data_IF_503751002011
#
_entry.id   IF_503751002011
#
_cell.length_a   1.000
_cell.length_b   1.000
_cell.length_c   1.000
_cell.angle_alpha   90.00
_cell.angle_beta   90.00
_cell.angle_gamma   90.00
#
_symmetry.space_group_name_H-M   'P 1'
#
loop_
_entity.id
_entity.type
_entity.pdbx_description
1 polymer ?
#
# COMPACT_ATOMS: atom_id res chain seq x y z
N UNK A 1 -41.70 1.41 37.29
CA UNK A 1 -41.60 0.94 35.70
C UNK A 1 -41.07 1.54 35.17
N UNK A 2 -40.89 3.00 35.56
CA UNK A 2 -40.27 4.40 34.78
C UNK A 2 -38.81 4.47 34.44
N UNK A 3 -37.80 3.74 35.38
CA UNK A 3 -36.94 3.44 35.33
C UNK A 3 -36.16 2.30 35.00
N UNK A 4 -36.69 1.01 34.95
CA UNK A 4 -36.39 -0.02 33.79
C UNK A 4 -36.70 0.51 32.47
N UNK A 5 -37.22 1.27 32.20
CA UNK A 5 -37.92 1.59 30.42
C UNK A 5 -36.90 2.35 29.70
N UNK A 6 -35.88 3.50 30.96
CA UNK A 6 -34.54 4.31 30.69
C UNK A 6 -33.89 3.58 30.84
N UNK A 7 -33.66 2.38 31.39
CA UNK A 7 -32.21 1.68 31.31
C UNK A 7 -32.19 0.82 29.77
N UNK A 8 -33.21 -0.04 29.81
CA UNK A 8 -33.26 -0.85 28.33
C UNK A 8 -33.09 0.04 27.39
N UNK A 9 -33.64 1.54 27.11
CA UNK A 9 -33.15 2.65 26.17
C UNK A 9 -31.92 2.60 25.71
N UNK A 10 -31.21 3.24 26.85
CA UNK A 10 -29.77 3.45 27.03
C UNK A 10 -29.14 2.77 27.05
N UNK A 11 -28.81 1.56 26.71
CA UNK A 11 -28.37 0.01 26.42
C UNK A 11 -28.36 -0.02 25.22
N UNK A 12 -29.70 0.24 24.59
CA UNK A 12 -30.08 -0.52 23.01
C UNK A 12 -29.68 1.16 22.23
N UNK A 13 -29.36 1.85 22.54
CA UNK A 13 -28.59 3.13 22.21
C UNK A 13 -26.99 3.13 22.34
N UNK A 14 -26.47 2.48 23.43
CA UNK A 14 -25.56 2.03 23.48
C UNK A 14 -24.53 0.73 22.38
N UNK A 15 -25.33 -0.19 22.38
CA UNK A 15 -24.96 -1.45 21.23
C UNK A 15 -25.26 -0.78 20.38
N UNK A 16 -26.22 0.16 19.51
CA UNK A 16 -26.27 0.74 18.14
C UNK A 16 -25.15 1.41 17.82
N UNK A 17 -24.56 1.75 18.62
CA UNK A 17 -23.19 3.33 18.74
C UNK A 17 -22.23 2.49 18.36
N UNK A 18 -22.29 1.11 18.96
CA UNK A 18 -20.99 0.14 19.03
C UNK A 18 -21.19 -0.68 17.82
N UNK A 19 -22.22 -1.10 17.50
CA UNK A 19 -22.45 -2.10 15.68
C UNK A 19 -22.16 -0.79 14.91
N UNK A 20 -22.33 0.51 15.31
CA UNK A 20 -22.12 1.80 13.95
C UNK A 20 -20.66 1.70 14.22
N UNK A 21 -19.67 1.94 15.24
CA UNK A 21 -18.31 2.35 15.50
C UNK A 21 -17.58 0.76 14.55
N UNK A 22 -17.97 -0.36 14.81
CA UNK A 22 -17.72 -1.49 14.23
C UNK A 22 -17.80 -1.72 12.25
N UNK A 23 -18.42 -0.61 11.93
CA UNK A 23 -18.83 -0.71 10.64
C UNK A 23 -18.48 0.33 9.76
N UNK A 24 -17.51 1.41 10.23
CA UNK A 24 -16.36 2.37 9.62
C UNK A 24 -15.66 1.80 8.78
N UNK A 25 -15.52 0.73 7.73
CA UNK A 25 -14.63 0.17 7.12
C UNK A 25 -14.02 1.52 6.41
N UNK A 26 -13.17 2.20 7.25
CA UNK A 26 -11.86 3.15 6.60
C UNK A 26 -12.09 2.43 5.00
N UNK A 27 -12.29 3.15 4.34
CA UNK A 27 -12.26 3.11 2.64
C UNK A 27 -10.37 2.24 2.21
N UNK A 28 -10.54 1.01 1.96
CA UNK A 28 -8.64 0.99 2.03
C UNK A 28 -8.20 1.58 0.36
N UNK A 29 -7.31 2.18 1.07
CA UNK A 29 -6.26 2.61 -0.23
C UNK A 29 -4.78 2.46 -0.08
N UNK A 30 -4.36 1.83 -1.21
CA UNK A 30 -3.46 1.01 -0.91
C UNK A 30 -2.37 1.89 -2.12
N UNK A 31 -1.36 2.26 -1.39
CA UNK A 31 -0.27 2.87 -2.65
C UNK A 31 0.90 1.60 -2.88
N UNK A 32 1.43 1.58 -4.26
CA UNK A 32 2.45 0.74 -4.75
C UNK A 32 3.53 1.41 -5.38
N UNK A 33 4.61 2.07 -5.12
CA UNK A 33 5.88 2.66 -4.90
C UNK A 33 6.51 1.17 -6.15
N UNK A 34 6.71 1.97 -7.46
CA UNK A 34 7.24 0.91 -8.54
C UNK A 34 8.45 1.92 -8.82
N UNK A 35 9.21 0.67 -9.39
CA UNK A 35 10.53 1.59 -9.72
C UNK A 35 11.39 0.94 -11.20
N UNK A 36 10.98 -0.48 -11.80
CA UNK A 36 11.26 -1.18 -12.76
C UNK A 36 9.96 -1.83 -13.11
N UNK A 37 10.05 -2.22 -14.84
CA UNK A 37 9.45 -2.60 -15.26
C UNK A 37 8.91 -4.35 -14.28
N UNK A 38 10.46 -4.87 -14.12
CA UNK A 38 10.46 -6.69 -14.28
C UNK A 38 9.80 -6.73 -12.67
N UNK A 39 9.36 -6.21 -11.57
CA UNK A 39 9.06 -6.34 -10.40
C UNK A 39 7.97 -5.72 -10.44
N UNK A 40 7.12 -5.28 -11.26
CA UNK A 40 5.86 -3.74 -11.12
C UNK A 40 4.83 -4.85 -11.22
N UNK A 41 4.65 -6.24 -11.97
CA UNK A 41 3.46 -6.86 -12.14
C UNK A 41 3.48 -8.03 -10.46
N UNK A 42 4.40 -8.55 -10.34
CA UNK A 42 4.38 -8.91 -9.07
C UNK A 42 4.07 -8.10 -7.74
N UNK A 43 4.27 -6.76 -7.82
CA UNK A 43 3.76 -5.75 -6.77
C UNK A 43 2.29 -5.64 -6.95
N UNK A 44 1.86 -5.82 -8.14
CA UNK A 44 0.88 -5.25 -8.10
C UNK A 44 -0.44 -6.72 -7.72
N UNK A 45 -0.02 -7.66 -8.17
CA UNK A 45 -0.32 -9.03 -7.97
C UNK A 45 -0.41 -9.44 -6.49
N UNK A 46 0.89 -8.82 -5.60
CA UNK A 46 0.50 -9.41 -4.51
C UNK A 46 -0.35 -7.65 -3.69
N UNK A 47 -0.72 -6.90 -4.34
CA UNK A 47 -1.32 -6.28 -3.58
C UNK A 47 -2.71 -6.20 -3.71
N UNK A 48 -3.12 -6.80 -5.51
CA UNK A 48 -4.40 -7.54 -5.48
C UNK A 48 -5.19 -8.52 -4.32
N UNK A 49 -3.64 -9.67 -3.74
CA UNK A 49 -4.25 -10.58 -3.29
C UNK A 49 -4.34 -9.89 -1.66
N UNK A 50 -3.73 -8.91 -1.41
CA UNK A 50 -3.80 -8.48 -0.25
C UNK A 50 -5.00 -7.09 0.52
N UNK A 51 -5.53 -6.74 -0.77
CA UNK A 51 -6.42 -6.11 -0.89
C UNK A 51 -7.87 -6.47 -0.25
N UNK A 52 -8.61 -5.61 0.38
CA UNK A 52 -9.94 -6.56 0.55
C UNK A 52 -10.89 -6.45 -0.66
N UNK A 53 -12.11 -7.97 -0.46
CA UNK A 53 -12.46 -8.55 -1.38
C UNK A 53 -13.49 -7.29 -2.44
N UNK A 54 -14.14 -6.07 -1.06
CA UNK A 54 -14.86 -5.11 -1.24
C UNK A 54 -14.45 -4.47 -2.01
N UNK A 55 -12.63 -3.93 -1.68
CA UNK A 55 -12.53 -2.70 -2.12
C UNK A 55 -12.43 -3.17 -3.87
N UNK A 56 -12.93 -1.74 -4.85
CA UNK A 56 -12.89 -2.36 -5.94
C UNK A 56 -12.51 -0.63 -6.67
N UNK A 57 -11.54 0.22 -5.71
CA UNK A 57 -11.49 1.31 -5.78
C UNK A 57 -9.98 1.70 -5.07
N UNK A 58 -9.19 2.68 -5.34
CA UNK A 58 -7.93 2.89 -3.92
C UNK A 58 -6.60 2.41 -4.21
N UNK A 59 -6.46 1.88 -5.46
CA UNK A 59 -5.36 1.32 -5.75
C UNK A 59 -4.51 2.35 -6.41
N UNK A 60 -3.16 2.66 -5.87
CA UNK A 60 -2.32 3.78 -6.64
C UNK A 60 -0.75 2.97 -7.12
N UNK A 61 -0.25 3.09 -8.06
CA UNK A 61 1.03 2.96 -8.29
C UNK A 61 1.82 4.09 -8.60
N UNK A 62 2.57 4.10 -7.99
CA UNK A 62 3.43 5.52 -8.28
C UNK A 62 4.98 5.36 -7.97
N UNK A 63 5.60 6.40 -9.49
CA UNK A 63 6.90 5.75 -10.27
C UNK A 63 7.22 7.72 -9.83
N UNK A 64 8.27 7.44 -9.25
CA UNK A 64 9.26 8.94 -8.87
C UNK A 64 10.60 8.82 -9.52
N UNK A 65 10.61 10.12 -10.15
CA UNK A 65 11.35 10.89 -11.38
C UNK A 65 11.97 11.96 -10.19
N UNK A 66 13.43 11.94 -10.50
CA UNK A 66 14.36 13.24 -10.33
C UNK A 66 14.32 13.96 -11.05
N UNK A 67 14.12 15.31 -10.31
CA UNK A 67 13.77 16.47 -11.38
C UNK A 67 15.14 16.88 -11.99
N UNK A 68 16.32 16.07 -11.85
CA UNK A 68 17.72 16.35 -12.56
C UNK A 68 17.62 15.47 -13.57
N UNK A 69 16.85 14.10 -13.57
CA UNK A 69 17.05 13.05 -14.33
C UNK A 69 15.67 12.61 -15.35
N UNK A 70 15.35 14.03 -15.68
CA UNK A 70 13.45 14.14 -16.55
C UNK A 70 13.74 14.21 -17.87
N UNK A 71 14.79 13.49 -18.77
CA UNK A 71 14.96 13.56 -19.95
C UNK A 71 13.82 12.23 -20.67
N UNK A 72 13.52 12.35 -21.56
CA UNK A 72 12.45 12.08 -22.78
C UNK A 72 12.78 10.85 -22.55
N UNK A 73 13.45 9.79 -22.51
CA UNK A 73 13.81 8.59 -21.87
C UNK A 73 12.95 8.62 -20.88
N UNK A 74 13.66 8.68 -19.70
CA UNK A 74 13.02 8.63 -18.42
C UNK A 74 11.67 8.32 -18.16
N UNK A 75 11.40 9.58 -18.73
CA UNK A 75 10.02 9.93 -18.72
C UNK A 75 8.68 8.70 -19.66
N UNK A 76 9.15 8.64 -20.82
CA UNK A 76 8.86 7.20 -21.60
C UNK A 76 9.07 5.88 -20.87
N UNK A 77 10.50 5.74 -20.12
CA UNK A 77 10.16 4.62 -19.31
C UNK A 77 9.63 4.19 -18.06
N UNK A 78 9.21 5.76 -17.36
CA UNK A 78 8.63 5.34 -16.05
C UNK A 78 7.39 5.88 -16.46
N UNK A 79 6.25 6.01 -17.48
CA UNK A 79 5.16 5.86 -18.14
C UNK A 79 4.89 4.62 -18.66
N UNK A 80 5.95 3.91 -19.41
CA UNK A 80 5.80 2.75 -19.12
C UNK A 80 5.64 1.60 -18.23
N UNK A 81 6.37 1.91 -16.97
CA UNK A 81 6.40 1.08 -16.05
C UNK A 81 4.89 1.22 -15.13
N UNK A 82 4.05 2.35 -15.21
CA UNK A 82 2.73 2.52 -14.88
C UNK A 82 1.56 2.30 -15.81
N UNK A 83 1.96 2.01 -16.67
CA UNK A 83 1.27 1.57 -17.79
C UNK A 83 1.04 0.01 -17.87
N UNK A 84 1.99 -0.72 -17.42
CA UNK A 84 2.43 -2.34 -16.76
C UNK A 84 1.45 -2.39 -15.75
N UNK A 85 1.65 -1.46 -14.39
CA UNK A 85 0.79 -1.24 -13.51
C UNK A 85 -0.53 -1.59 -13.69
N UNK A 86 -0.98 -0.60 -14.26
CA UNK A 86 -2.72 -0.24 -15.14
C UNK A 86 -3.27 -1.51 -15.38
N UNK A 87 -2.39 -1.77 -16.71
CA UNK A 87 -2.80 -3.47 -17.56
C UNK A 87 -3.20 -4.94 -16.58
N UNK A 88 -2.05 -4.87 -15.56
CA UNK A 88 -1.69 -5.79 -14.66
C UNK A 88 -3.26 -5.52 -13.63
N UNK A 89 -4.02 -4.45 -13.47
CA UNK A 89 -4.47 -4.66 -12.28
C UNK A 89 -5.72 -4.58 -13.10
N UNK A 90 -6.23 -4.06 -14.11
CA UNK A 90 -6.97 -4.18 -15.09
C UNK A 90 -7.61 -5.68 -15.78
N UNK A 91 -6.44 -7.10 -15.67
CA UNK A 91 -6.51 -8.06 -15.77
C UNK A 91 -7.65 -8.77 -14.75
N UNK A 92 -7.65 -8.24 -13.52
CA UNK A 92 -8.55 -8.47 -12.68
C UNK A 92 -10.21 -7.80 -12.53
N UNK A 93 -9.96 -6.83 -13.52
CA UNK A 93 -11.66 -6.18 -13.28
C UNK A 93 -11.34 -5.23 -11.83
N UNK A 94 -9.87 -4.62 -11.62
CA UNK A 94 -9.65 -3.99 -10.28
C UNK A 94 -9.29 -2.60 -11.05
N UNK A 95 -9.50 -1.58 -10.10
CA UNK A 95 -9.00 0.17 -11.11
C UNK A 95 -7.90 0.29 -10.28
N UNK A 96 -6.64 0.58 -11.24
CA UNK A 96 -5.57 1.00 -10.48
C UNK A 96 -5.30 2.53 -11.11
N UNK A 97 -5.02 3.43 -10.39
CA UNK A 97 -4.51 4.85 -10.60
C UNK A 97 -3.05 4.73 -10.51
N UNK A 98 -2.29 5.74 -11.80
CA UNK A 98 -1.05 5.47 -11.89
C UNK A 98 -0.46 7.26 -11.31
N UNK A 99 0.35 7.13 -10.68
CA UNK A 99 0.81 8.89 -10.38
C UNK A 99 2.48 8.57 -10.39
N UNK A 100 2.97 9.59 -11.31
CA UNK A 100 3.80 10.39 -11.70
C UNK A 100 4.64 11.07 -10.50
N UNK A 101 5.28 11.33 -10.07
CA UNK A 101 5.92 12.32 -9.17
C UNK A 101 7.22 12.58 -9.36
N UNK A 102 7.36 14.11 -9.51
CA UNK A 102 8.91 14.31 -9.04
C UNK A 102 9.46 15.01 -7.66
N UNK A 103 10.35 14.27 -7.56
CA UNK A 103 11.09 15.16 -6.36
C UNK A 103 12.75 13.92 -5.80
N UNK A 104 13.22 14.51 -4.95
CA UNK A 104 14.87 14.10 -5.47
C UNK A 104 15.02 13.39 -4.49
N UNK A 105 13.58 13.32 -2.94
CA UNK A 105 13.59 11.92 -2.45
C UNK A 105 12.24 11.00 -2.17
N UNK A 106 12.97 9.69 -2.67
CA UNK A 106 11.90 9.03 -2.94
C UNK A 106 10.92 8.78 -1.27
N UNK A 107 11.49 8.44 -0.48
CA UNK A 107 11.04 8.34 0.84
C UNK A 107 9.67 9.51 1.28
N UNK A 108 10.37 10.58 0.26
CA UNK A 108 9.54 12.19 1.03
C UNK A 108 8.35 11.88 0.04
N UNK A 109 8.11 11.24 -1.39
CA UNK A 109 7.50 11.87 -2.14
C UNK A 109 6.12 10.44 -1.95
N UNK A 110 6.76 9.64 -1.32
CA UNK A 110 5.85 8.09 -0.78
C UNK A 110 5.47 8.85 0.41
N UNK A 111 5.73 9.03 1.81
CA UNK A 111 5.18 9.88 2.57
C UNK A 111 4.24 11.16 2.44
N UNK A 112 4.42 11.85 1.46
CA UNK A 112 3.44 13.22 0.53
C UNK A 112 2.07 12.47 0.00
N UNK A 113 2.89 11.18 -0.92
CA UNK A 113 1.27 10.70 -1.32
C UNK A 113 0.77 10.30 -0.04
N UNK A 114 1.16 9.37 0.46
CA UNK A 114 0.78 8.44 1.88
C UNK A 114 -0.51 10.12 2.37
N UNK A 115 -0.35 11.52 3.06
CA UNK A 115 -0.97 11.94 3.28
C UNK A 115 -2.00 12.47 2.06
N UNK A 116 -1.44 12.80 1.57
CA UNK A 116 -2.33 13.61 0.01
C UNK A 116 -3.97 12.74 0.26
N UNK A 117 -3.51 10.90 -0.20
CA UNK A 117 -4.38 10.20 -0.64
C UNK A 117 -5.31 9.49 0.50
N UNK A 118 -4.31 9.54 1.64
CA UNK A 118 -5.48 8.88 2.73
C UNK A 118 -5.32 7.73 2.32
N UNK A 119 -3.63 7.38 2.28
CA UNK A 119 -3.57 5.77 2.09
C UNK A 119 -3.54 4.91 3.10
N UNK A 120 -3.81 4.07 3.52
CA UNK A 120 -3.98 3.01 4.45
C UNK A 120 -3.15 1.92 4.38
N UNK A 121 -2.75 1.88 3.57
CA UNK A 121 -1.51 0.30 3.09
C UNK A 121 -0.49 1.10 2.39
N UNK A 122 0.77 0.65 2.76
CA UNK A 122 1.64 0.26 1.60
C UNK A 122 2.47 -1.06 1.60
N UNK A 123 2.54 -0.70 -0.18
CA UNK A 123 3.36 -2.47 -0.91
C UNK A 123 4.41 -1.88 -1.38
N UNK A 124 6.09 -2.26 -0.77
CA UNK A 124 7.23 -1.90 -0.74
C UNK A 124 7.90 -3.19 -1.32
N UNK A 125 8.45 -2.51 -2.87
CA UNK A 125 9.18 -3.86 -3.36
C UNK A 125 11.17 -3.61 -2.75
N UNK A 126 11.52 -4.34 -2.40
CA UNK A 126 12.98 -4.86 -1.83
C UNK A 126 14.20 -5.61 -3.35
N UNK A 127 13.94 -4.84 -4.37
CA UNK A 127 14.28 -5.64 -5.27
C UNK A 127 15.67 -4.91 -5.71
N UNK A 128 16.68 -5.83 -5.81
CA UNK A 128 18.29 -5.28 -6.02
C UNK A 128 17.79 -4.84 -7.15
N UNK A 129 18.28 -3.36 -7.44
CA UNK A 129 18.57 -2.69 -9.05
C UNK A 129 20.07 -3.04 -8.80
N UNK A 130 20.77 -3.16 -10.04
CA UNK A 130 22.22 -3.37 -10.03
C UNK A 130 22.99 -2.03 -10.16
N UNK A 131 22.22 -0.88 -9.19
CA UNK A 131 22.59 0.04 -9.31
C UNK A 131 22.84 0.91 -8.05
N UNK A 132 21.80 -0.05 -7.39
CA UNK A 132 21.22 0.84 -5.82
C UNK A 132 21.73 0.14 -5.03
N UNK A 133 22.67 0.09 -4.24
CA UNK A 133 22.68 -0.64 -3.24
C UNK A 133 21.93 -0.94 -1.85
N UNK A 134 22.10 -2.08 -1.43
CA UNK A 134 21.22 -3.02 -0.55
C UNK A 134 20.97 -1.42 0.85
N UNK A 135 22.39 -0.93 1.43
CA UNK A 135 21.62 -0.25 1.95
C UNK A 135 21.24 1.36 1.73
N UNK A 136 20.68 1.55 0.83
CA UNK A 136 19.73 2.25 0.28
C UNK A 136 18.60 2.57 0.44
N UNK A 137 17.88 1.11 -0.20
CA UNK A 137 16.93 0.33 -0.05
C UNK A 137 16.74 -0.01 1.54
N UNK A 138 17.35 -0.26 2.28
CA UNK A 138 17.08 0.07 4.04
C UNK A 138 16.81 1.18 4.59
N UNK A 139 17.79 2.18 3.88
CA UNK A 139 17.20 3.70 4.13
C UNK A 139 16.07 4.00 3.58
N UNK A 140 15.19 3.97 2.53
CA UNK A 140 13.81 4.17 2.17
C UNK A 140 12.79 3.66 3.00
N UNK A 141 13.24 2.26 3.44
CA UNK A 141 11.97 1.40 4.22
C UNK A 141 11.95 2.01 5.28
N UNK A 142 13.14 2.53 6.01
CA UNK A 142 13.26 3.06 7.10
C UNK A 142 12.71 4.29 7.19
N UNK A 143 12.75 5.02 6.68
CA UNK A 143 12.45 6.43 6.41
C UNK A 143 11.06 6.50 6.36
N UNK A 144 10.50 5.96 5.76
CA UNK A 144 9.26 5.41 5.22
C UNK A 144 8.42 5.23 6.57
N UNK A 145 8.77 4.16 7.30
CA UNK A 145 8.40 2.98 8.37
C UNK A 145 8.28 4.38 9.49
N UNK A 146 9.65 5.35 9.81
CA UNK A 146 9.31 6.25 10.76
C UNK A 146 8.20 7.54 10.53
N UNK A 147 8.23 7.77 9.44
CA UNK A 147 7.18 8.87 9.06
C UNK A 147 6.19 8.93 8.77
N UNK A 148 5.26 7.31 8.52
CA UNK A 148 4.42 6.79 8.16
C UNK A 148 3.56 5.98 8.99
N UNK A 149 2.12 5.95 9.80
CA UNK A 149 1.68 5.09 10.33
C UNK A 149 0.97 4.21 9.88
N UNK A 150 1.00 3.76 8.25
CA UNK A 150 -0.01 3.03 7.63
C UNK A 150 0.73 1.87 7.62
N UNK A 151 -0.34 0.77 7.70
CA UNK A 151 0.43 -1.10 7.43
C UNK A 151 1.17 -0.66 6.47
N UNK A 152 2.17 -1.76 6.50
CA UNK A 152 3.39 -1.13 5.59
C UNK A 152 4.06 -3.01 5.02
N UNK A 153 3.73 -3.42 3.56
CA UNK A 153 3.73 -4.84 3.39
C UNK A 153 5.50 -4.56 2.79
N UNK A 154 6.01 -5.49 2.77
CA UNK A 154 7.77 -5.22 2.32
C UNK A 154 8.05 -6.58 1.60
N UNK A 155 8.16 -6.23 0.31
CA UNK A 155 8.26 -7.66 -0.41
C UNK A 155 9.78 -7.95 -0.88
N UNK A 156 9.93 -9.18 -0.40
CA UNK A 156 11.60 -9.30 -1.59
C UNK A 156 11.23 -10.18 -1.94
N UNK A 157 11.40 -10.26 -3.31
CA UNK A 157 10.97 -11.47 -4.37
C UNK A 157 12.43 -12.58 -4.43
N UNK A 158 12.13 -13.30 -4.24
CA UNK A 158 12.94 -14.35 -4.63
C UNK A 158 12.69 -15.23 -5.10
N UNK A 159 11.46 -15.53 -5.54
CA UNK A 159 10.91 -16.54 -6.73
C UNK A 159 10.05 -16.17 -6.64
N UNK A 160 8.94 -16.45 -8.00
CA UNK A 160 7.87 -15.79 -8.69
C UNK A 160 6.38 -16.14 -7.76
N UNK A 161 5.64 -15.91 -7.01
CA UNK A 161 4.19 -15.27 -6.02
C UNK A 161 3.62 -16.88 -6.47
N UNK A 162 3.40 -17.13 -7.53
CA UNK A 162 2.90 -18.51 -8.06
C UNK A 162 3.31 -19.63 -7.97
N UNK A 163 4.55 -19.70 -7.35
CA UNK A 163 5.34 -21.19 -7.19
C UNK A 163 5.25 -21.28 -5.04
N UNK A 164 4.75 -19.93 -4.31
CA UNK A 164 5.50 -20.13 -3.54
C UNK A 164 4.14 -21.45 -2.72
N UNK A 165 4.91 -22.14 -2.00
CA UNK A 165 3.97 -23.23 -1.74
C UNK A 165 3.11 -23.56 -0.01
N UNK A 166 4.56 -22.72 0.81
CA UNK A 166 4.22 -22.81 2.02
C UNK A 166 4.36 -21.04 2.24
N UNK A 167 3.72 -20.42 3.54
CA UNK A 167 3.74 -19.26 4.03
C UNK A 167 4.21 -19.76 5.81
N UNK A 168 4.96 -18.90 6.27
CA UNK A 168 5.45 -19.19 8.24
C UNK A 168 4.88 -17.65 8.19
N UNK A 169 4.44 -17.47 9.17
CA UNK A 169 3.98 -15.90 9.74
C UNK A 169 4.74 -16.08 11.23
N UNK A 170 6.09 -15.44 11.37
CA UNK A 170 6.20 -14.87 12.86
C UNK A 170 5.48 -13.90 13.51
N UNK A 171 4.73 -14.13 14.57
CA UNK A 171 3.95 -13.04 15.36
C UNK A 171 4.95 -13.14 16.75
N UNK A 172 5.64 -11.59 16.89
CA UNK A 172 6.04 -11.27 18.10
C UNK A 172 5.15 -11.82 19.34
N UNK A 173 5.22 -12.38 20.46
CA UNK A 173 4.59 -12.81 21.75
C UNK A 173 4.40 -11.19 22.15
N UNK A 174 4.67 -10.07 22.01
CA UNK A 174 3.51 -8.23 22.74
C UNK A 174 2.38 -8.41 20.99
N UNK A 175 2.72 -8.65 20.30
CA UNK A 175 1.49 -8.46 18.86
C UNK A 175 0.17 -7.97 19.87
N UNK A 176 0.27 -8.73 20.44
CA UNK A 176 -1.74 -8.05 21.35
C UNK A 176 -1.55 -7.45 22.10
N UNK A 177 -0.89 -6.43 22.29
CA UNK A 177 -0.63 -5.25 22.95
C UNK A 177 -0.74 -3.90 22.68
N UNK A 178 -0.80 -3.59 21.66
CA UNK A 178 -1.35 -2.21 20.60
C UNK A 178 -2.41 -2.39 20.63
#
# INVERSE_FOLDING_TARGET
SFSAQKGAHNIAIKESEEETEENETKDEHILIPVSNEETVEELVNLSLAVKSKTNTSGLYAMKVIDNQSSDDKTLKASKRVLQTAIDTAAATDTRLKGLLRYDLSISNAITSVVKEREITDLVLGLHKEKDIPAAFLGNIVENVLQHSSVTTFIYKPVQPLATIKRHLILIPDQAEKE
#
